data_IF_808845984591
#
_entry.id   IF_808845984591
#
_cell.length_a   1.000
_cell.length_b   1.000
_cell.length_c   1.000
_cell.angle_alpha   90.00
_cell.angle_beta   90.00
_cell.angle_gamma   90.00
#
_symmetry.space_group_name_H-M   'P 1'
#
loop_
_entity.id
_entity.type
_entity.pdbx_description
1 polymer ?
#
# COMPACT_ATOMS: atom_id res chain seq x y z
N UNK A 1 4.89 -15.35 -22.98
CA UNK A 1 5.22 -15.03 -21.34
C UNK A 1 5.65 -13.36 -22.20
N UNK A 2 4.83 -12.57 -21.75
CA UNK A 2 6.06 -11.21 -21.51
C UNK A 2 6.81 -11.05 -20.33
N UNK A 3 7.89 -10.68 -20.79
CA UNK A 3 8.93 -10.36 -19.65
C UNK A 3 8.46 -9.32 -19.37
N UNK A 4 7.85 -8.99 -17.94
CA UNK A 4 7.46 -7.58 -17.53
C UNK A 4 8.22 -7.74 -16.40
N UNK A 5 9.95 -7.13 -16.79
CA UNK A 5 10.42 -6.61 -15.59
C UNK A 5 10.06 -5.38 -15.04
N UNK A 6 9.70 -5.54 -13.61
CA UNK A 6 9.50 -4.40 -12.44
C UNK A 6 10.70 -3.66 -12.28
N UNK A 7 11.11 -2.76 -13.12
CA UNK A 7 12.12 -1.83 -13.62
C UNK A 7 12.31 -0.90 -12.55
N UNK A 8 11.29 -0.14 -12.19
CA UNK A 8 11.33 0.75 -10.77
C UNK A 8 10.44 -0.05 -9.71
N UNK A 9 11.20 -0.31 -8.72
CA UNK A 9 11.23 -0.93 -7.13
C UNK A 9 10.90 0.30 -6.19
N UNK A 10 9.84 0.71 -5.89
CA UNK A 10 9.96 1.64 -4.71
C UNK A 10 9.78 0.79 -3.89
N UNK A 11 10.66 1.50 -2.61
CA UNK A 11 10.99 0.98 -1.72
C UNK A 11 10.91 2.36 -0.70
N UNK A 12 9.85 1.84 0.44
CA UNK A 12 9.24 2.55 1.58
C UNK A 12 9.80 1.87 3.00
N UNK A 13 11.13 3.41 3.79
CA UNK A 13 11.70 2.80 5.16
C UNK A 13 10.42 3.90 5.63
N UNK A 14 9.99 2.91 6.64
CA UNK A 14 8.68 2.91 7.78
C UNK A 14 9.29 2.96 8.87
N UNK A 15 9.17 4.14 9.49
CA UNK A 15 9.13 3.77 11.42
C UNK A 15 8.38 2.53 11.90
N UNK A 16 9.00 2.13 12.92
CA UNK A 16 7.75 1.10 14.11
C UNK A 16 6.25 2.11 14.22
N UNK A 17 6.29 3.27 14.19
CA UNK A 17 4.70 3.55 14.70
C UNK A 17 3.78 4.26 13.24
N UNK A 18 4.90 4.88 12.16
CA UNK A 18 4.37 4.63 10.95
C UNK A 18 3.88 3.54 10.09
N UNK A 19 5.00 2.40 10.78
CA UNK A 19 3.62 1.11 10.21
C UNK A 19 2.88 0.44 11.30
N UNK A 20 2.85 1.07 12.39
CA UNK A 20 1.89 0.40 13.25
C UNK A 20 0.53 1.08 12.49
N UNK A 21 0.63 2.17 12.52
CA UNK A 21 -0.41 3.41 11.22
C UNK A 21 -0.59 2.93 10.43
N UNK A 22 -0.07 2.56 9.54
CA UNK A 22 -0.16 1.82 8.09
C UNK A 22 -1.24 0.62 8.28
N UNK A 23 -0.63 0.03 9.28
CA UNK A 23 -1.51 -1.64 9.41
C UNK A 23 -2.85 -1.35 9.77
N UNK A 24 -3.29 -0.51 10.57
CA UNK A 24 -4.31 -0.33 11.59
C UNK A 24 -5.39 0.75 10.20
N UNK A 25 -4.47 1.38 9.68
CA UNK A 25 -5.41 2.05 8.51
C UNK A 25 -5.98 1.03 6.96
N UNK A 26 -4.52 0.08 7.20
CA UNK A 26 -5.29 -1.31 6.15
C UNK A 26 -5.66 -1.76 6.79
N UNK A 27 -6.34 -2.38 7.72
CA UNK A 27 -7.14 -4.01 8.69
C UNK A 27 -8.56 -2.72 8.60
N UNK A 28 -8.77 -1.88 8.85
CA UNK A 28 -9.91 -0.80 8.22
C UNK A 28 -10.02 -0.54 7.12
N UNK A 29 -9.67 -0.53 5.95
CA UNK A 29 -9.95 -0.77 4.51
C UNK A 29 -10.27 -2.26 4.26
N UNK A 30 -10.60 -3.51 5.09
CA UNK A 30 -10.21 -4.22 4.45
C UNK A 30 -9.95 -4.95 2.97
N UNK A 31 -9.14 -4.68 2.61
CA UNK A 31 -8.25 -5.05 1.80
C UNK A 31 -7.42 -5.90 1.83
N UNK A 32 -7.28 -7.07 0.71
CA UNK A 32 -6.81 -8.35 0.73
C UNK A 32 -5.08 -8.16 0.41
N UNK A 33 -4.46 -6.69 0.69
CA UNK A 33 -2.67 -6.67 0.11
C UNK A 33 -2.30 -5.16 0.49
N UNK A 34 -1.46 -5.21 1.18
CA UNK A 34 -0.68 -3.92 1.99
C UNK A 34 -0.18 -2.97 0.30
N UNK A 35 0.49 -3.97 -0.66
CA UNK A 35 0.81 -3.42 -1.87
C UNK A 35 -0.71 -2.61 -2.71
N UNK A 36 -1.32 -3.20 -2.64
CA UNK A 36 -3.04 -3.00 -3.33
C UNK A 36 -3.17 -1.36 -2.66
N UNK A 37 -3.42 -1.88 -0.87
CA UNK A 37 -3.67 -0.24 -0.24
C UNK A 37 -2.38 0.81 -0.44
N UNK A 38 -1.28 0.50 -0.50
CA UNK A 38 -0.78 1.22 -0.72
C UNK A 38 -0.82 2.25 -2.27
N UNK A 39 -0.82 1.41 -3.28
CA UNK A 39 -1.15 2.15 -4.93
C UNK A 39 -2.42 2.51 -4.56
N UNK A 40 -3.45 1.74 -4.31
CA UNK A 40 -4.60 2.83 -4.22
C UNK A 40 -4.60 4.96 -3.08
N UNK A 41 -3.86 4.38 -2.81
CA UNK A 41 -3.73 5.35 -1.53
C UNK A 41 -2.56 6.78 -2.41
N UNK A 42 -1.76 5.58 -2.94
CA UNK A 42 -0.57 6.81 -3.92
C UNK A 42 -1.69 7.04 -4.92
N UNK A 43 -2.66 6.54 -5.93
CA UNK A 43 -3.23 6.92 -7.06
C UNK A 43 -4.30 8.08 -6.55
N UNK A 44 -5.15 7.46 -5.52
CA UNK A 44 -6.25 8.40 -5.21
C UNK A 44 -5.90 9.59 -4.13
N UNK A 45 -4.87 9.46 -3.16
CA UNK A 45 -4.62 10.23 -1.88
C UNK A 45 -5.72 10.00 -0.91
N UNK A 46 -6.71 9.05 -1.52
CA UNK A 46 -7.62 8.82 0.00
C UNK A 46 -8.30 7.49 -0.10
N UNK A 47 -9.00 6.57 0.88
CA UNK A 47 -9.02 5.07 0.75
C UNK A 47 -10.63 5.10 1.08
N UNK A 48 -11.73 4.99 0.32
CA UNK A 48 -13.06 4.86 0.98
C UNK A 48 -13.05 3.08 1.75
N UNK A 49 -13.49 3.45 2.79
CA UNK A 49 -13.67 2.64 3.91
C UNK A 49 -15.48 2.02 3.47
N UNK A 50 -15.32 1.04 2.97
CA UNK A 50 -16.38 0.52 2.82
C UNK A 50 -16.81 -0.73 3.51
#
# INVERSE_FOLDING_TARGET
MASRIRINRNEFYLSNEEQYILNKKFELSGMKSKSAFLHTLILYGYIYVT
#
